data_IF_186404578949
#
_entry.id   IF_186404578949
#
_cell.length_a   1.000
_cell.length_b   1.000
_cell.length_c   1.000
_cell.angle_alpha   90.00
_cell.angle_beta   90.00
_cell.angle_gamma   90.00
#
_symmetry.space_group_name_H-M   'P 1'
#
loop_
_entity.id
_entity.type
_entity.pdbx_description
1 polymer ?
#
# COMPACT_ATOMS: atom_id res chain seq x y z
N UNK A 1 8.14 15.08 -0.44
CA UNK A 1 7.18 14.53 0.17
C UNK A 1 7.27 13.38 1.14
N UNK A 2 6.70 13.11 2.42
CA UNK A 2 7.33 11.78 3.27
C UNK A 2 7.10 10.90 3.04
N UNK A 3 5.69 10.55 2.69
CA UNK A 3 5.54 9.30 2.10
C UNK A 3 5.19 8.73 0.45
N UNK A 4 5.33 7.64 0.29
CA UNK A 4 4.96 7.51 -1.03
C UNK A 4 3.89 6.46 -0.85
N UNK A 5 2.69 6.49 -2.39
CA UNK A 5 2.08 5.00 -2.76
C UNK A 5 1.86 4.87 -3.76
N UNK A 6 2.48 3.46 -3.93
CA UNK A 6 2.34 2.19 -4.84
C UNK A 6 1.13 1.31 -5.27
N UNK A 7 0.82 0.54 -6.28
CA UNK A 7 0.46 -0.10 -6.57
C UNK A 7 0.95 -1.08 -7.21
N UNK A 8 1.25 -2.19 -5.81
CA UNK A 8 1.89 -3.16 -5.93
C UNK A 8 1.68 -4.23 -7.40
N UNK A 9 0.52 -5.08 -6.90
CA UNK A 9 -0.15 -5.76 -7.78
C UNK A 9 -1.56 -6.62 -7.16
N UNK A 10 -2.24 -7.46 -7.75
CA UNK A 10 -2.89 -7.74 -7.96
C UNK A 10 -2.66 -9.45 -6.89
N UNK A 11 -3.60 -10.00 -5.75
CA UNK A 11 -3.11 -11.15 -5.06
C UNK A 11 -4.81 -12.03 -4.53
N UNK A 12 -4.72 -12.88 -4.27
CA UNK A 12 -5.48 -13.28 -3.78
C UNK A 12 -5.71 -13.08 -2.00
N UNK A 13 -7.04 -13.36 -2.06
CA UNK A 13 -7.89 -12.77 -0.96
C UNK A 13 -6.80 -13.74 0.57
N UNK A 14 -6.84 -14.40 0.81
CA UNK A 14 -6.01 -15.50 1.43
C UNK A 14 -4.76 -15.69 1.54
N UNK A 15 -4.14 -15.04 -0.08
CA UNK A 15 -2.26 -14.94 0.18
C UNK A 15 -2.21 -13.61 1.00
N UNK A 16 -3.43 -12.40 0.80
CA UNK A 16 -3.28 -11.20 1.24
C UNK A 16 -3.19 -11.06 2.76
N UNK A 17 -4.26 -12.22 2.86
CA UNK A 17 -4.52 -12.30 4.25
C UNK A 17 -3.57 -12.80 5.04
N UNK A 18 -3.09 -13.66 4.67
CA UNK A 18 -2.22 -14.88 5.49
C UNK A 18 -0.43 -13.64 5.59
N UNK A 19 -0.42 -12.77 4.69
CA UNK A 19 0.54 -11.85 4.79
C UNK A 19 0.57 -10.61 6.03
N UNK A 20 -0.75 -10.26 5.80
CA UNK A 20 -0.94 -8.92 7.17
C UNK A 20 -0.66 -9.67 8.46
N UNK A 21 -1.38 -10.66 8.85
CA UNK A 21 -1.07 -12.05 10.07
C UNK A 21 0.32 -11.63 10.11
N UNK A 22 1.00 -12.79 9.57
CA UNK A 22 2.32 -12.55 9.56
C UNK A 22 3.47 -11.14 9.83
N UNK A 23 2.59 -10.10 9.61
CA UNK A 23 3.12 -9.22 9.37
C UNK A 23 2.83 -8.54 10.35
N UNK A 24 1.66 -8.48 11.32
CA UNK A 24 1.33 -8.54 12.75
C UNK A 24 1.95 -9.58 14.11
N UNK A 25 1.96 -10.68 13.50
CA UNK A 25 2.97 -11.57 14.68
C UNK A 25 4.56 -11.40 14.68
N UNK A 26 5.18 -10.75 13.50
CA UNK A 26 6.30 -10.34 13.25
C UNK A 26 6.57 -9.06 12.64
N UNK A 27 6.50 -7.70 13.07
CA UNK A 27 6.83 -6.73 12.52
C UNK A 27 8.17 -6.28 11.56
N UNK A 28 8.05 -7.27 10.62
CA UNK A 28 9.72 -6.97 10.15
C UNK A 28 9.99 -5.29 9.47
N UNK A 29 9.26 -5.01 8.89
CA UNK A 29 9.57 -3.83 8.33
C UNK A 29 8.63 -2.27 9.19
N UNK A 30 9.45 -1.58 9.69
CA UNK A 30 8.67 -0.53 10.41
C UNK A 30 8.40 0.47 9.29
N UNK A 31 7.15 1.33 9.27
CA UNK A 31 7.03 2.22 7.87
C UNK A 31 6.95 1.86 6.77
N UNK A 32 6.21 0.38 6.46
CA UNK A 32 5.60 -0.34 5.09
C UNK A 32 3.79 -1.00 5.51
N UNK A 33 3.28 0.10 5.16
CA UNK A 33 1.91 -0.65 4.90
C UNK A 33 0.94 -1.19 3.97
N UNK A 34 0.80 -2.05 4.40
CA UNK A 34 0.23 -2.76 2.66
C UNK A 34 -1.43 -2.65 3.05
N UNK A 35 -2.36 -2.34 1.46
CA UNK A 35 -3.47 -2.04 1.33
C UNK A 35 -4.27 -2.58 0.47
N UNK A 36 -5.11 -3.46 0.97
CA UNK A 36 -6.31 -4.46 -0.23
C UNK A 36 -7.36 -3.92 -0.43
N UNK A 37 -8.15 -3.85 -1.73
CA UNK A 37 -9.27 -3.92 -1.95
C UNK A 37 -9.82 -4.32 -3.44
N UNK A 38 -10.77 -4.55 -2.83
CA UNK A 38 -11.60 -5.19 -4.53
C UNK A 38 -12.37 -4.35 -5.19
N UNK A 39 -12.07 -2.97 -5.12
CA UNK A 39 -12.08 -2.04 -6.08
C UNK A 39 -11.02 -1.18 -6.15
N UNK A 40 -10.97 -1.19 -7.51
CA UNK A 40 -9.78 -0.40 -8.44
C UNK A 40 -10.24 0.95 -8.72
N UNK A 41 -10.76 1.90 -7.16
CA UNK A 41 -11.42 2.78 -7.21
C UNK A 41 -10.43 3.53 -5.95
N UNK A 42 -10.61 5.34 -5.91
CA UNK A 42 -10.23 5.72 -4.98
C UNK A 42 -10.54 5.97 -3.81
N UNK A 43 -11.69 5.83 -3.93
CA UNK A 43 -12.46 6.04 -3.02
C UNK A 43 -12.22 4.57 -1.84
N UNK A 44 -12.00 2.98 -2.58
CA UNK A 44 -11.85 2.30 -1.88
C UNK A 44 -10.57 2.13 -1.47
N UNK A 45 -9.68 2.82 -1.97
CA UNK A 45 -8.42 2.99 -1.27
C UNK A 45 -8.26 3.83 0.21
N UNK A 46 -8.78 4.72 0.10
CA UNK A 46 -9.28 5.51 1.10
C UNK A 46 -9.74 5.31 2.18
N UNK A 47 -10.74 4.33 2.12
CA UNK A 47 -11.24 3.56 2.97
C UNK A 47 -10.35 2.76 3.88
N UNK A 48 -9.15 2.07 3.14
CA UNK A 48 -8.63 0.83 3.64
C UNK A 48 -7.43 2.11 4.40
N UNK A 49 -7.17 3.18 3.76
CA UNK A 49 -5.69 4.25 4.55
C UNK A 49 -6.35 4.68 5.97
N UNK A 50 -7.67 4.87 5.93
CA UNK A 50 -8.40 5.23 7.25
C UNK A 50 -7.60 4.57 8.37
N UNK A 51 -7.80 3.08 8.54
CA UNK A 51 -7.23 2.91 10.06
C UNK A 51 -5.29 2.95 10.30
N UNK A 52 -4.86 2.96 8.81
CA UNK A 52 -3.17 2.95 8.89
C UNK A 52 -2.80 4.15 9.82
N UNK A 53 -2.92 5.13 9.56
CA UNK A 53 -2.18 6.01 10.51
C UNK A 53 -2.14 5.57 12.03
N UNK A 54 -3.13 5.79 12.39
CA UNK A 54 -3.89 4.90 13.92
C UNK A 54 -2.95 3.96 14.25
N UNK A 55 -2.33 3.26 13.76
CA UNK A 55 -0.97 2.17 13.75
C UNK A 55 0.36 2.57 13.83
N UNK A 56 0.69 3.27 13.31
CA UNK A 56 1.97 4.16 13.22
C UNK A 56 2.15 5.25 12.88
N UNK A 57 1.17 6.22 13.60
CA UNK A 57 1.53 7.69 14.23
C UNK A 57 1.73 8.59 12.75
N UNK A 58 1.25 7.61 11.69
CA UNK A 58 1.52 8.77 10.51
C UNK A 58 0.46 10.23 10.44
N UNK A 59 0.87 11.00 9.88
CA UNK A 59 -0.03 11.62 9.14
C UNK A 59 -1.22 11.65 8.23
N UNK A 60 -2.65 11.68 8.58
CA UNK A 60 -3.54 11.25 8.08
C UNK A 60 -3.99 11.76 6.62
N UNK A 61 -3.25 13.24 6.57
CA UNK A 61 -3.52 14.02 5.87
C UNK A 61 -2.48 14.08 4.57
N UNK A 62 -1.34 14.24 4.91
CA UNK A 62 -0.45 13.91 4.16
C UNK A 62 -0.07 12.15 3.78
N UNK A 63 -0.94 11.26 3.91
CA UNK A 63 -1.51 10.19 3.13
C UNK A 63 -1.97 9.93 2.60
N UNK A 64 -3.54 10.52 3.01
CA UNK A 64 -4.04 11.00 1.63
C UNK A 64 -3.97 11.89 0.54
N UNK A 65 -3.51 12.57 0.73
CA UNK A 65 -2.75 13.17 -0.49
C UNK A 65 -1.59 12.82 -1.22
N UNK A 66 -0.69 11.78 -0.63
CA UNK A 66 0.26 10.84 -1.36
C UNK A 66 -1.02 10.41 -2.32
N UNK A 67 -1.68 9.49 -1.72
CA UNK A 67 -2.86 8.74 -2.33
C UNK A 67 -3.24 9.29 -3.83
N UNK A 68 -4.29 10.91 -3.09
CA UNK A 68 -4.87 11.29 -4.19
C UNK A 68 -3.62 11.72 -5.12
N UNK A 69 -2.29 12.17 -5.20
CA UNK A 69 -1.45 12.53 -5.83
C UNK A 69 -0.96 11.80 -6.80
N UNK A 70 -0.47 10.31 -6.03
CA UNK A 70 -0.46 9.10 -7.11
C UNK A 70 -1.73 8.62 -7.69
N UNK A 71 -2.95 8.57 -7.71
CA UNK A 71 -4.15 8.32 -8.67
C UNK A 71 -3.97 9.72 -9.63
N UNK A 72 -3.76 10.84 -9.30
CA UNK A 72 -4.16 12.01 -10.45
C UNK A 72 -3.10 11.98 -11.31
N UNK A 73 -2.01 11.41 -10.91
CA UNK A 73 -1.00 11.33 -11.43
C UNK A 73 -0.29 10.37 -12.55
N UNK A 74 -1.36 8.97 -12.08
CA UNK A 74 -0.78 7.57 -12.53
C UNK A 74 -2.13 6.90 -13.05
N UNK A 75 -2.73 7.66 -13.90
CA UNK A 75 -4.50 7.48 -14.68
C UNK A 75 -3.87 6.05 -15.28
N UNK A 76 -2.74 5.79 -16.31
CA UNK A 76 -2.94 4.78 -17.13
C UNK A 76 -2.74 3.78 -16.61
N UNK A 77 -1.99 3.72 -15.35
CA UNK A 77 -1.21 2.47 -14.26
C UNK A 77 -3.24 2.04 -13.79
N UNK A 78 -3.43 3.20 -13.02
CA UNK A 78 -4.49 2.35 -12.49
C UNK A 78 -5.88 1.94 -13.33
N UNK A 79 -5.88 1.95 -14.48
CA UNK A 79 -6.22 1.51 -16.03
C UNK A 79 -6.05 0.03 -16.11
N UNK A 80 -4.60 -0.27 -16.34
CA UNK A 80 -3.93 -1.57 -16.30
C UNK A 80 -4.45 -1.97 -15.11
N UNK A 81 -4.40 -1.39 -13.95
CA UNK A 81 -4.69 -2.65 -12.63
C UNK A 81 -6.13 -3.19 -12.94
N UNK A 82 -6.92 -1.63 -13.30
CA UNK A 82 -8.15 -2.53 -13.08
C UNK A 82 -8.49 -3.64 -13.83
N UNK A 83 -8.21 -3.50 -15.01
CA UNK A 83 -8.39 -4.54 -16.15
C UNK A 83 -7.58 -5.77 -15.62
N UNK A 84 -6.84 -5.64 -14.88
CA UNK A 84 -5.76 -6.99 -14.23
C UNK A 84 -6.70 -7.51 -13.10
N UNK A 85 -7.22 -6.50 -12.09
CA UNK A 85 -8.30 -6.76 -11.53
C UNK A 85 -9.52 -8.17 -12.08
N UNK A 86 -9.88 -7.11 -12.93
CA UNK A 86 -11.14 -7.53 -13.37
C UNK A 86 -11.30 -8.89 -13.84
N UNK A 87 -9.82 -9.52 -15.10
CA UNK A 87 -9.60 -10.65 -15.35
C UNK A 87 -8.98 -11.43 -13.84
N UNK A 88 -8.77 -11.27 -12.62
CA UNK A 88 -8.35 -12.00 -11.72
C UNK A 88 -9.47 -12.54 -11.45
N UNK A 89 -10.45 -12.04 -11.54
CA UNK A 89 -11.66 -12.48 -10.82
C UNK A 89 -12.29 -11.74 -9.23
N UNK A 90 -13.27 -12.33 -8.68
CA UNK A 90 -13.69 -11.74 -7.12
C UNK A 90 -12.85 -12.16 -5.99
N UNK A 91 -12.11 -13.35 -5.81
CA UNK A 91 -11.92 -14.27 -5.03
C UNK A 91 -9.93 -13.28 -4.74
N UNK A 92 -9.82 -12.39 -5.57
CA UNK A 92 -8.68 -11.50 -5.90
C UNK A 92 -8.64 -9.83 -4.96
N UNK A 93 -7.72 -9.43 -4.65
CA UNK A 93 -8.05 -7.89 -3.92
C UNK A 93 -6.92 -7.18 -4.94
N UNK A 94 -6.77 -5.59 -5.10
CA UNK A 94 -5.78 -4.88 -5.74
C UNK A 94 -5.15 -4.78 -4.33
N UNK A 95 -3.35 -4.61 -4.83
CA UNK A 95 -2.73 -4.55 -3.54
C UNK A 95 -2.29 -3.11 -3.73
N UNK A 96 -2.46 -2.07 -2.59
CA UNK A 96 -1.51 -1.21 -3.06
C UNK A 96 -0.21 -0.87 -0.81
N UNK A 97 0.61 0.27 -1.86
CA UNK A 97 1.60 0.06 -0.64
C UNK A 97 1.42 1.43 -0.19
N UNK A 98 1.45 2.15 1.13
CA UNK A 98 2.64 2.97 1.58
C UNK A 98 2.85 2.95 2.32
N UNK A 99 4.23 3.91 2.39
CA UNK A 99 5.38 3.66 3.10
C UNK A 99 6.06 5.36 3.43
N UNK A 100 6.69 5.22 4.57
CA UNK A 100 7.37 6.42 5.05
C UNK A 100 8.97 6.05 4.20
N UNK A 101 8.87 7.66 3.46
CA UNK A 101 10.31 7.20 2.52
C UNK A 101 11.58 7.34 3.73
N UNK A 102 11.41 7.68 4.72
CA UNK A 102 12.59 7.85 5.68
C UNK A 102 12.81 6.31 6.19
N UNK A 103 11.92 5.92 6.71
CA UNK A 103 11.73 4.29 6.72
C UNK A 103 12.58 3.71 5.76
N UNK A 104 11.72 3.38 4.64
CA UNK A 104 12.36 2.57 3.50
C UNK A 104 14.14 3.11 3.19
N UNK A 105 14.27 4.58 3.44
CA UNK A 105 15.79 4.91 3.27
C UNK A 105 16.51 4.16 4.19
N UNK A 106 16.05 3.78 5.42
CA UNK A 106 16.93 3.60 6.79
C UNK A 106 16.49 2.09 6.69
N UNK A 107 15.72 1.25 5.96
CA UNK A 107 15.83 0.07 5.91
C UNK A 107 16.48 -0.64 4.69
N UNK A 108 16.67 0.04 3.79
CA UNK A 108 17.69 0.25 2.29
C UNK A 108 19.31 0.24 3.05
N UNK A 109 19.67 1.49 3.68
CA UNK A 109 21.04 1.80 4.27
C UNK A 109 21.09 0.08 5.11
N UNK A 110 20.77 0.32 5.86
CA UNK A 110 20.57 -1.00 6.56
C UNK A 110 20.96 -2.52 6.13
N UNK A 111 20.16 -2.79 4.63
CA UNK A 111 20.55 -3.66 4.26
C UNK A 111 22.07 -3.51 3.00
N UNK A 112 22.22 -2.15 2.84
CA UNK A 112 23.42 -1.79 2.20
C UNK A 112 24.07 -1.99 3.45
N UNK A 113 24.52 -2.07 4.65
CA UNK A 113 25.64 -1.93 5.61
C UNK A 113 26.23 -0.61 5.75
N UNK A 114 25.54 0.51 4.93
CA UNK A 114 25.73 1.85 5.31
C UNK A 114 25.46 2.10 6.81
N UNK A 115 26.11 1.82 7.69
CA UNK A 115 26.05 2.35 9.43
C UNK A 115 27.25 3.34 10.05
#
# INVERSE_FOLDING_TARGET
MKYTFDIVGVSPILHFFNHQQQNQENPQSQGVEYLGTHKCTLDAFLETVEPVPSKWGWNMDEVVDTVIKFWMNNSESIGYWKSRLTDAGDDNLLVGRVADIKALKSEFNSLLGEG
#
